data_IF_588739711971
#
_entry.id   IF_588739711971
#
_cell.length_a   1.000
_cell.length_b   1.000
_cell.length_c   1.000
_cell.angle_alpha   90.00
_cell.angle_beta   90.00
_cell.angle_gamma   90.00
#
_symmetry.space_group_name_H-M   'P 1'
#
loop_
_entity.id
_entity.type
_entity.pdbx_description
1 polymer ?
#
# COMPACT_ATOMS: atom_id res chain seq x y z
N UNK A 1 -26.34 -27.93 4.46
CA UNK A 1 -25.49 -27.49 3.80
C UNK A 1 -24.19 -27.20 3.86
N UNK A 2 -24.32 -25.77 4.31
CA UNK A 2 -22.56 -25.11 4.34
C UNK A 2 -22.68 -25.40 5.99
N UNK A 3 -22.73 -25.35 6.92
CA UNK A 3 -22.49 -26.34 8.05
C UNK A 3 -21.93 -27.77 7.78
N UNK A 4 -22.14 -28.46 7.30
CA UNK A 4 -22.24 -29.77 6.52
C UNK A 4 -20.31 -29.97 6.19
N UNK A 5 -20.54 -29.09 5.00
CA UNK A 5 -19.07 -28.78 3.96
C UNK A 5 -18.08 -28.14 5.42
N UNK A 6 -18.76 -27.08 5.86
CA UNK A 6 -17.63 -26.82 6.98
C UNK A 6 -17.08 -27.54 7.87
N UNK A 7 -18.27 -28.55 8.93
CA UNK A 7 -17.57 -29.48 9.33
C UNK A 7 -16.97 -30.41 8.56
N UNK A 8 -17.09 -31.46 7.05
CA UNK A 8 -16.44 -32.08 6.71
C UNK A 8 -15.70 -32.05 6.11
N UNK A 9 -15.45 -30.72 4.99
CA UNK A 9 -14.41 -30.14 5.03
C UNK A 9 -13.42 -29.65 5.71
N UNK A 10 -13.63 -28.79 6.49
CA UNK A 10 -12.86 -27.65 7.10
C UNK A 10 -11.53 -28.55 8.36
N UNK A 11 -12.26 -29.50 8.88
CA UNK A 11 -10.60 -30.61 9.42
C UNK A 11 -10.13 -30.84 8.77
N UNK A 12 -10.22 -31.17 7.65
CA UNK A 12 -9.45 -32.26 6.70
C UNK A 12 -8.04 -31.64 6.88
N UNK A 13 -6.90 -32.51 6.26
CA UNK A 13 -5.95 -32.23 5.83
C UNK A 13 -5.75 -31.82 4.51
N UNK A 14 -5.18 -30.48 4.15
CA UNK A 14 -5.27 -30.20 2.89
C UNK A 14 -4.74 -31.06 1.93
N UNK A 15 -5.49 -31.55 0.66
CA UNK A 15 -5.85 -32.35 -0.79
C UNK A 15 -6.45 -33.36 -0.12
N UNK A 16 -6.98 -33.37 1.28
CA UNK A 16 -7.96 -34.34 1.68
C UNK A 16 -9.21 -34.06 0.59
N UNK A 17 -9.94 -35.39 0.60
CA UNK A 17 -11.59 -35.08 0.20
C UNK A 17 -12.56 -35.57 1.03
N UNK A 18 -13.62 -34.99 0.85
CA UNK A 18 -14.71 -35.25 1.72
C UNK A 18 -16.18 -35.61 0.63
N UNK A 19 -16.73 -35.99 1.42
CA UNK A 19 -17.96 -36.62 0.19
C UNK A 19 -19.31 -36.05 1.27
N UNK A 20 -20.09 -35.29 1.03
CA UNK A 20 -20.98 -34.30 1.40
C UNK A 20 -22.12 -34.60 0.82
N UNK A 21 -23.48 -34.87 1.18
CA UNK A 21 -24.48 -34.95 0.99
C UNK A 21 -25.53 -34.19 0.49
N UNK A 22 -25.52 -33.43 -0.64
CA UNK A 22 -26.45 -32.90 -1.12
C UNK A 22 -27.87 -33.24 -1.40
N UNK A 23 -29.40 -32.34 -1.03
CA UNK A 23 -31.10 -32.75 -1.58
C UNK A 23 -31.26 -31.84 -2.57
N UNK A 24 -30.90 -31.16 -2.82
CA UNK A 24 -30.85 -30.14 -4.55
C UNK A 24 -30.06 -29.20 -5.62
N UNK A 25 -30.71 -28.81 -6.38
CA UNK A 25 -29.25 -28.37 -7.56
C UNK A 25 -28.84 -26.54 -6.65
N UNK A 26 -29.99 -26.49 -5.52
CA UNK A 26 -29.43 -25.29 -4.59
C UNK A 26 -28.34 -25.53 -3.98
N UNK A 27 -28.14 -26.99 -3.34
CA UNK A 27 -27.15 -26.74 -2.60
C UNK A 27 -25.81 -26.87 -3.55
N UNK A 28 -25.84 -27.44 -4.81
CA UNK A 28 -24.61 -27.88 -5.26
C UNK A 28 -24.46 -26.26 -5.68
N UNK A 29 -24.98 -25.47 -6.08
CA UNK A 29 -24.71 -24.30 -6.41
C UNK A 29 -24.05 -23.29 -5.43
N UNK A 30 -24.44 -23.75 -4.21
CA UNK A 30 -23.88 -23.21 -3.01
C UNK A 30 -22.43 -23.59 -2.38
N UNK A 31 -22.41 -24.80 -2.90
CA UNK A 31 -21.03 -25.74 -2.39
C UNK A 31 -20.26 -25.06 -3.14
N UNK A 32 -20.63 -25.33 -4.06
CA UNK A 32 -19.34 -23.82 -5.96
C UNK A 32 -19.08 -23.28 -5.52
N UNK A 33 -20.43 -22.02 -4.80
CA UNK A 33 -20.27 -20.55 -4.15
C UNK A 33 -18.67 -20.76 -3.16
N UNK A 34 -19.63 -21.51 -2.46
CA UNK A 34 -18.68 -22.11 -1.06
C UNK A 34 -17.21 -22.20 -1.49
N UNK A 35 -16.86 -23.74 -2.17
CA UNK A 35 -15.41 -23.87 -2.29
C UNK A 35 -14.42 -22.62 -3.73
N UNK A 36 -15.02 -21.96 -4.52
CA UNK A 36 -14.44 -20.60 -4.72
C UNK A 36 -14.15 -19.97 -3.92
N UNK A 37 -14.87 -19.34 -2.65
CA UNK A 37 -14.72 -18.46 -1.69
C UNK A 37 -13.37 -18.89 -0.84
N UNK A 38 -13.88 -20.42 -0.33
CA UNK A 38 -12.81 -20.90 0.45
C UNK A 38 -11.20 -21.67 0.41
N UNK A 39 -10.88 -21.58 -1.14
CA UNK A 39 -10.09 -21.95 -1.71
C UNK A 39 -10.06 -23.55 -1.73
N UNK A 40 -11.88 -24.06 -1.56
CA UNK A 40 -11.75 -25.53 -2.27
C UNK A 40 -11.84 -25.80 -3.42
N UNK A 41 -11.92 -27.47 -3.60
CA UNK A 41 -12.22 -27.48 -5.19
C UNK A 41 -13.33 -28.69 -4.90
N UNK A 42 -14.74 -28.32 -5.65
CA UNK A 42 -15.52 -29.40 -6.22
C UNK A 42 -14.76 -30.55 -7.13
N UNK A 43 -14.65 -31.52 -6.51
CA UNK A 43 -13.94 -32.25 -7.66
C UNK A 43 -14.48 -33.08 -8.41
N UNK A 44 -16.28 -34.06 -7.72
CA UNK A 44 -16.82 -34.58 -8.33
C UNK A 44 -18.11 -34.34 -7.72
N UNK A 45 -19.27 -34.11 -8.06
CA UNK A 45 -20.93 -34.18 -8.07
C UNK A 45 -21.75 -35.24 -8.53
N UNK A 46 -21.87 -36.29 -7.83
CA UNK A 46 -22.90 -37.28 -8.21
C UNK A 46 -24.30 -37.30 -7.98
N UNK A 47 -25.08 -36.64 -8.53
CA UNK A 47 -26.65 -36.21 -8.07
C UNK A 47 -27.60 -36.45 -9.32
N UNK A 48 -28.51 -36.64 -8.53
CA UNK A 48 -29.58 -37.05 -10.10
C UNK A 48 -30.22 -36.03 -10.43
N UNK A 49 -31.28 -36.25 -11.01
CA UNK A 49 -32.18 -35.09 -11.98
C UNK A 49 -32.93 -34.08 -10.83
N UNK A 50 -33.15 -34.31 -9.73
CA UNK A 50 -33.65 -33.46 -8.79
C UNK A 50 -32.76 -32.59 -7.95
N UNK A 51 -31.39 -33.03 -7.65
CA UNK A 51 -30.15 -32.74 -7.40
C UNK A 51 -29.42 -33.02 -6.01
N UNK A 52 -30.14 -34.39 -5.91
CA UNK A 52 -29.99 -35.07 -4.70
C UNK A 52 -29.22 -36.20 -5.09
N UNK A 53 -28.10 -36.31 -4.15
CA UNK A 53 -27.18 -37.33 -4.28
C UNK A 53 -25.71 -36.33 -3.39
N UNK A 54 -24.48 -36.86 -3.82
CA UNK A 54 -23.19 -36.45 -3.02
C UNK A 54 -22.24 -35.62 -3.96
N UNK A 55 -21.81 -34.91 -3.10
CA UNK A 55 -20.08 -33.95 -3.73
C UNK A 55 -19.26 -34.08 -3.39
N UNK A 56 -18.10 -34.54 -3.93
CA UNK A 56 -16.96 -34.65 -3.63
C UNK A 56 -15.96 -33.75 -3.20
N UNK A 57 -15.98 -32.70 -2.41
CA UNK A 57 -14.79 -31.87 -2.21
C UNK A 57 -14.17 -31.94 -1.44
N UNK A 58 -12.72 -31.30 -1.83
CA UNK A 58 -11.08 -31.55 -2.12
C UNK A 58 -10.85 -30.14 -0.78
N UNK A 59 -10.09 -30.21 0.45
CA UNK A 59 -9.58 -29.13 1.18
C UNK A 59 -8.67 -29.00 0.26
N UNK A 60 -8.69 -27.61 -0.26
CA UNK A 60 -8.05 -26.76 -0.82
C UNK A 60 -6.68 -26.10 -0.21
N UNK A 61 -5.69 -25.19 -0.98
CA UNK A 61 -4.80 -24.42 -0.08
C UNK A 61 -5.62 -23.09 -0.45
N UNK A 62 -5.19 -22.24 0.87
CA UNK A 62 -4.78 -21.11 0.52
C UNK A 62 -4.50 -20.30 -1.14
N UNK A 63 -5.49 -19.43 -1.66
CA UNK A 63 -4.53 -18.87 -2.87
C UNK A 63 -3.57 -18.27 -2.17
N UNK A 64 -2.14 -18.76 -3.03
CA UNK A 64 -1.32 -18.08 -2.72
C UNK A 64 -1.60 -17.20 -2.83
N UNK A 65 -0.71 -16.21 -1.87
CA UNK A 65 -0.45 -14.97 -1.75
C UNK A 65 -0.14 -14.15 -2.85
N UNK A 66 0.87 -14.62 -3.93
CA UNK A 66 1.49 -13.93 -5.18
C UNK A 66 0.18 -14.01 -6.25
N UNK A 67 -0.68 -15.11 -6.12
CA UNK A 67 -2.31 -14.73 -6.98
C UNK A 67 -2.55 -14.02 -6.87
N UNK A 68 -3.03 -13.38 -5.53
CA UNK A 68 -4.07 -12.57 -5.00
C UNK A 68 -3.26 -11.02 -4.76
N UNK A 69 -2.20 -10.76 -4.78
CA UNK A 69 -1.50 -9.48 -4.51
C UNK A 69 -0.61 -9.13 -5.21
N UNK A 70 -0.49 -9.67 -6.65
CA UNK A 70 0.90 -9.54 -7.60
C UNK A 70 2.19 -9.87 -6.88
N UNK A 71 3.15 -10.85 -7.45
CA UNK A 71 4.32 -10.31 -7.05
C UNK A 71 5.82 -9.22 -6.87
N UNK A 72 4.57 -8.11 -7.31
CA UNK A 72 5.40 -6.68 -6.91
C UNK A 72 4.96 -6.04 -5.47
N UNK A 73 3.86 -6.67 -5.22
CA UNK A 73 3.06 -6.83 -3.92
C UNK A 73 2.86 -7.14 -2.77
N UNK A 74 3.90 -8.27 -2.57
CA UNK A 74 4.61 -9.16 -1.42
C UNK A 74 5.40 -8.37 -0.52
N UNK A 75 5.05 -8.85 0.66
CA UNK A 75 5.96 -8.21 1.81
C UNK A 75 7.29 -8.47 1.17
N UNK A 76 7.86 -7.16 1.83
CA UNK A 76 9.21 -6.95 1.47
C UNK A 76 9.84 -6.74 0.18
N UNK A 77 8.84 -6.65 -0.92
CA UNK A 77 9.51 -6.61 -1.91
C UNK A 77 9.48 -4.75 -2.34
N UNK A 78 8.43 -3.86 -1.52
CA UNK A 78 8.57 -2.41 -1.62
C UNK A 78 8.90 -2.47 0.29
N UNK A 79 9.77 -1.01 0.09
CA UNK A 79 11.11 -0.46 1.17
C UNK A 79 10.20 1.31 1.25
N UNK A 80 9.83 1.36 2.53
CA UNK A 80 9.15 2.69 2.77
C UNK A 80 10.66 3.70 3.58
N UNK A 81 11.10 4.75 3.13
CA UNK A 81 11.69 5.23 4.20
C UNK A 81 11.04 7.17 4.27
N UNK A 82 10.77 7.51 5.59
CA UNK A 82 10.55 8.27 6.01
C UNK A 82 11.76 9.31 6.13
N UNK A 83 12.13 9.73 5.01
CA UNK A 83 13.15 10.91 5.58
C UNK A 83 13.52 12.00 6.57
N UNK A 84 12.16 12.30 6.98
CA UNK A 84 12.00 13.12 7.61
C UNK A 84 10.88 13.12 8.10
N UNK A 85 10.10 14.37 9.14
CA UNK A 85 8.75 14.93 9.97
C UNK A 85 8.66 15.63 9.40
N UNK A 86 9.38 16.89 9.29
CA UNK A 86 9.02 18.38 9.07
C UNK A 86 8.55 18.53 7.83
N UNK A 87 7.18 19.30 7.55
CA UNK A 87 6.96 19.37 6.44
C UNK A 87 6.38 20.73 6.22
N UNK A 88 6.49 21.45 5.12
CA UNK A 88 5.90 23.07 5.03
C UNK A 88 4.85 23.05 4.84
N UNK A 89 3.39 22.03 4.99
CA UNK A 89 2.09 21.84 4.93
C UNK A 89 1.80 21.47 6.28
N UNK A 90 0.67 21.78 6.83
CA UNK A 90 -0.17 21.08 7.89
C UNK A 90 -1.53 20.64 7.52
N UNK A 91 -1.46 19.42 6.58
CA UNK A 91 -2.62 18.93 6.32
C UNK A 91 -3.34 18.10 7.21
N UNK A 92 -4.79 18.49 7.40
CA UNK A 92 -5.39 17.78 8.33
C UNK A 92 -5.59 16.29 8.19
N UNK A 93 -5.46 15.82 7.34
CA UNK A 93 -5.89 14.18 7.04
C UNK A 93 -4.03 13.57 7.05
N UNK A 94 -3.18 14.53 7.18
CA UNK A 94 -2.59 13.92 7.70
C UNK A 94 -1.71 12.77 8.29
N UNK A 95 -1.61 11.38 8.04
CA UNK A 95 -1.27 10.25 8.87
C UNK A 95 0.00 9.89 9.97
N UNK A 96 0.72 10.81 9.43
CA UNK A 96 2.22 10.90 10.28
C UNK A 96 2.24 12.14 10.83
N UNK A 97 1.51 13.10 10.91
CA UNK A 97 1.24 14.10 11.99
C UNK A 97 2.35 15.08 11.64
N UNK A 98 2.90 15.61 10.11
CA UNK A 98 3.66 16.19 9.56
C UNK A 98 3.27 17.83 9.68
N UNK A 99 3.82 18.80 9.65
CA UNK A 99 3.71 20.02 9.86
C UNK A 99 5.22 20.71 9.94
N UNK A 100 4.97 22.36 9.37
CA UNK A 100 6.20 22.78 10.76
C UNK A 100 6.63 22.89 11.77
N UNK A 101 5.79 22.94 12.66
CA UNK A 101 6.27 22.65 14.16
C UNK A 101 6.47 21.12 14.25
N UNK A 102 6.41 20.35 13.50
CA UNK A 102 6.75 19.14 13.85
C UNK A 102 8.44 19.13 14.13
N UNK A 103 8.69 18.24 15.17
CA UNK A 103 10.18 17.77 15.48
C UNK A 103 10.85 17.41 14.28
N UNK A 104 11.88 17.72 13.93
CA UNK A 104 12.88 17.27 13.10
C UNK A 104 13.54 15.90 13.65
N UNK A 105 12.92 15.19 13.39
CA UNK A 105 13.66 13.30 13.23
C UNK A 105 13.94 12.82 11.59
N UNK A 106 14.83 12.70 11.50
CA UNK A 106 15.44 12.53 10.40
C UNK A 106 15.87 11.40 10.12
N UNK A 107 16.26 10.13 8.97
CA UNK A 107 16.82 8.99 9.32
C UNK A 107 18.55 9.87 8.60
N UNK A 108 18.58 10.40 7.94
CA UNK A 108 20.22 11.21 7.69
C UNK A 108 20.36 10.25 6.69
N UNK A 109 21.11 10.87 5.28
CA UNK A 109 22.10 10.04 4.37
C UNK A 109 23.00 8.99 4.43
N UNK A 110 23.80 8.58 5.65
CA UNK A 110 24.35 7.63 5.88
C UNK A 110 23.47 6.49 5.91
N UNK A 111 22.80 6.50 6.91
CA UNK A 111 21.31 5.26 7.57
C UNK A 111 21.04 5.23 6.31
N UNK A 112 20.27 5.99 5.66
CA UNK A 112 19.43 5.49 4.31
C UNK A 112 20.19 5.04 3.81
N UNK A 113 21.66 5.14 2.70
CA UNK A 113 22.44 4.02 1.98
C UNK A 113 22.88 3.01 2.53
N UNK A 114 22.93 2.87 4.22
CA UNK A 114 23.07 1.05 4.57
C UNK A 114 21.69 0.57 4.87
N UNK A 115 20.72 1.40 4.70
CA UNK A 115 19.63 0.50 4.75
C UNK A 115 19.05 0.09 3.82
N UNK A 116 19.50 0.73 2.49
CA UNK A 116 19.08 0.72 1.16
C UNK A 116 20.13 -0.18 0.40
N UNK A 117 21.58 -0.84 1.08
CA UNK A 117 22.70 -1.39 0.24
C UNK A 117 21.86 -2.90 1.06
N UNK A 118 21.43 -2.93 2.56
CA UNK A 118 21.08 -3.85 2.74
C UNK A 118 19.67 -4.71 2.49
N UNK A 119 18.96 -3.90 2.28
CA UNK A 119 17.26 -3.96 1.61
C UNK A 119 18.02 -4.74 0.47
N UNK A 120 18.11 -4.11 -0.50
CA UNK A 120 18.61 -4.79 -1.91
C UNK A 120 19.56 -6.41 -1.28
N UNK A 121 20.35 -6.55 -0.86
CA UNK A 121 20.72 -7.89 -0.56
C UNK A 121 19.60 -8.60 -0.41
N UNK A 122 18.82 -8.36 0.66
CA UNK A 122 17.75 -9.06 1.17
C UNK A 122 16.82 -9.35 0.26
N UNK A 123 16.69 -8.63 -0.82
CA UNK A 123 15.49 -9.33 -2.15
C UNK A 123 14.61 -8.08 -2.44
N UNK A 124 14.74 -6.98 -1.95
CA UNK A 124 13.61 -5.51 -2.05
C UNK A 124 14.10 -5.19 -3.48
N UNK A 125 12.86 -4.45 -3.93
CA UNK A 125 13.18 -3.86 -5.74
C UNK A 125 12.62 -2.66 -5.99
N UNK A 126 11.82 -2.35 -5.03
CA UNK A 126 11.66 -0.60 -5.15
C UNK A 126 11.46 0.21 -3.77
N UNK A 127 11.70 1.35 -4.03
CA UNK A 127 12.20 2.53 -2.91
C UNK A 127 10.91 2.99 -3.13
N UNK A 128 10.39 3.52 -2.14
CA UNK A 128 9.88 4.84 -1.70
C UNK A 128 9.96 5.82 -1.01
N UNK A 129 10.75 6.97 -1.22
CA UNK A 129 11.01 8.12 -0.24
C UNK A 129 9.89 8.87 0.00
N UNK A 130 9.66 9.07 1.59
CA UNK A 130 8.30 9.86 1.87
C UNK A 130 9.07 10.79 3.23
N UNK A 131 7.76 11.33 3.66
CA UNK A 131 8.32 11.82 4.78
C UNK A 131 7.24 12.71 5.07
N UNK A 132 7.68 14.29 5.67
CA UNK A 132 6.84 15.29 6.01
C UNK A 132 6.68 15.76 3.98
N UNK A 133 7.96 16.51 4.44
CA UNK A 133 8.41 16.50 2.61
C UNK A 133 9.64 16.81 2.25
N UNK A 134 10.29 15.44 1.77
CA UNK A 134 11.90 15.50 1.20
C UNK A 134 12.56 16.23 0.91
N UNK A 135 11.99 17.33 0.26
CA UNK A 135 12.81 18.27 -0.39
C UNK A 135 12.88 19.55 0.22
N UNK A 136 12.77 19.25 1.80
CA UNK A 136 13.19 20.65 2.62
C UNK A 136 14.55 19.85 3.02
N UNK A 137 14.91 18.82 3.07
CA UNK A 137 16.23 18.45 3.19
C UNK A 137 17.05 19.17 2.56
N UNK A 138 18.60 19.35 3.31
CA UNK A 138 19.67 20.12 2.63
C UNK A 138 20.33 19.40 1.59
N UNK A 139 20.37 17.85 2.25
CA UNK A 139 20.90 16.77 0.70
C UNK A 139 20.45 15.42 -0.06
N UNK A 140 19.01 15.96 0.12
CA UNK A 140 17.87 15.06 -0.57
C UNK A 140 18.40 14.92 -2.08
N UNK A 141 18.80 15.77 -2.93
CA UNK A 141 19.61 15.49 -4.30
C UNK A 141 20.12 14.59 -3.86
N UNK A 142 21.24 14.27 -3.20
CA UNK A 142 22.16 13.14 -2.94
C UNK A 142 21.62 11.68 -2.23
N UNK A 143 20.91 11.94 -1.55
CA UNK A 143 20.22 10.79 -1.05
C UNK A 143 19.18 10.22 -1.90
N UNK A 144 18.51 10.63 -2.77
CA UNK A 144 17.66 10.39 -3.92
C UNK A 144 18.97 9.31 -5.18
N UNK A 145 19.64 10.27 -5.12
CA UNK A 145 20.51 9.58 -6.54
C UNK A 145 21.36 8.67 -5.80
N UNK A 146 21.77 8.36 -5.04
CA UNK A 146 22.00 7.11 -4.32
C UNK A 146 21.41 5.80 -3.88
N UNK A 147 20.21 6.44 -3.70
CA UNK A 147 18.66 5.10 -3.99
C UNK A 147 18.35 5.24 -4.60
N UNK A 148 18.13 5.33 -6.40
CA UNK A 148 17.82 5.92 -7.33
C UNK A 148 19.24 4.66 -8.59
N UNK A 149 20.23 4.75 -7.88
CA UNK A 149 21.49 3.89 -8.20
C UNK A 149 21.63 2.34 -7.86
N UNK A 150 21.01 2.32 -6.86
CA UNK A 150 20.48 1.10 -6.01
C UNK A 150 19.56 -0.15 -6.50
N UNK A 151 18.28 1.21 -6.60
CA UNK A 151 16.99 0.15 -6.75
C UNK A 151 16.05 1.15 -7.58
N UNK A 152 15.10 0.81 -7.77
CA UNK A 152 14.05 1.66 -8.56
C UNK A 152 13.22 2.43 -7.52
N UNK A 153 12.88 4.22 -7.98
CA UNK A 153 12.85 4.99 -6.65
C UNK A 153 11.44 5.92 -6.99
N UNK A 154 10.67 5.76 -5.87
CA UNK A 154 9.74 6.70 -5.93
C UNK A 154 9.83 7.83 -5.32
N UNK A 155 9.80 9.06 -4.96
CA UNK A 155 9.81 9.72 -4.23
C UNK A 155 8.05 10.90 -4.40
N UNK A 156 7.54 10.65 -3.03
CA UNK A 156 6.61 11.66 -2.59
C UNK A 156 6.93 12.92 -2.21
N UNK A 157 6.42 13.53 -2.74
CA UNK A 157 6.40 15.07 -2.42
C UNK A 157 5.17 15.92 -2.63
N UNK A 158 4.67 17.38 -2.11
CA UNK A 158 3.76 17.81 -2.27
C UNK A 158 4.02 19.05 -3.59
N UNK A 159 5.23 18.87 -4.00
CA UNK A 159 5.50 19.32 -5.48
C UNK A 159 5.68 21.23 -5.29
N UNK A 160 5.38 21.46 -3.96
CA UNK A 160 5.21 23.45 -3.85
C UNK A 160 6.52 23.90 -3.49
N UNK A 161 7.80 23.13 -3.14
CA UNK A 161 8.91 23.40 -3.04
C UNK A 161 9.88 23.92 -4.10
N UNK A 162 9.61 23.62 -5.11
CA UNK A 162 10.62 23.63 -6.08
C UNK A 162 11.35 25.02 -6.42
N UNK A 163 11.92 25.39 -5.56
CA UNK A 163 12.90 26.87 -5.72
C UNK A 163 14.20 26.73 -5.07
N UNK A 164 14.58 27.86 -5.38
CA UNK A 164 16.56 27.72 -4.80
C UNK A 164 17.44 26.33 -4.82
N UNK A 165 17.23 25.74 -3.63
CA UNK A 165 17.81 24.56 -3.53
C UNK A 165 17.48 23.72 -3.64
N UNK A 166 16.11 23.42 -3.86
CA UNK A 166 15.34 22.23 -3.96
C UNK A 166 15.14 22.41 -5.22
N UNK A 167 14.86 23.13 -6.19
CA UNK A 167 14.72 23.32 -7.98
C UNK A 167 16.29 22.69 -8.51
N UNK A 168 17.64 23.27 -8.04
CA UNK A 168 18.81 22.72 -7.80
C UNK A 168 18.82 21.27 -8.31
N UNK A 169 18.47 20.90 -7.11
CA UNK A 169 18.49 19.25 -6.43
C UNK A 169 18.00 18.52 -7.18
N UNK A 170 16.44 19.12 -7.68
CA UNK A 170 15.31 18.22 -8.66
C UNK A 170 15.86 18.48 -9.70
N UNK A 171 16.51 19.24 -10.84
CA UNK A 171 17.13 19.55 -11.77
C UNK A 171 18.48 18.66 -12.00
N UNK A 172 18.90 18.14 -11.19
CA UNK A 172 20.48 17.32 -10.86
C UNK A 172 19.58 15.71 -11.04
N UNK A 173 18.94 15.77 -10.53
CA UNK A 173 18.19 14.20 -10.48
C UNK A 173 17.87 13.67 -11.42
N UNK A 174 18.55 12.00 -11.85
CA UNK A 174 18.41 11.32 -12.57
C UNK A 174 17.04 10.79 -12.97
N UNK A 175 16.96 10.55 -14.63
CA UNK A 175 15.29 10.28 -14.80
C UNK A 175 15.59 9.28 -15.00
N UNK A 176 16.07 8.16 -15.19
CA UNK A 176 16.11 6.64 -15.37
C UNK A 176 16.03 5.96 -13.93
N UNK A 177 15.69 4.84 -13.22
CA UNK A 177 15.59 4.47 -11.78
C UNK A 177 14.53 5.52 -10.95
N UNK A 178 13.86 6.14 -11.45
CA UNK A 178 13.10 7.63 -10.72
C UNK A 178 12.03 8.00 -11.15
N UNK A 179 11.21 8.12 -10.08
CA UNK A 179 9.55 8.48 -10.10
C UNK A 179 9.58 9.68 -9.03
N UNK A 180 8.81 11.09 -9.24
CA UNK A 180 7.86 11.54 -8.73
C UNK A 180 6.64 11.26 -8.83
N UNK A 181 6.00 10.65 -7.58
CA UNK A 181 4.62 11.16 -7.01
C UNK A 181 4.12 12.44 -5.83
N UNK A 182 3.57 13.12 -6.55
CA UNK A 182 3.25 14.59 -6.76
C UNK A 182 1.72 14.46 -6.24
N UNK A 183 1.84 15.32 -4.86
CA UNK A 183 -0.01 15.05 -4.10
C UNK A 183 -0.75 16.18 -4.43
N UNK A 184 -1.95 15.75 -5.58
CA UNK A 184 -2.82 16.64 -5.83
C UNK A 184 -4.03 16.22 -5.53
N UNK A 185 -5.20 16.76 -4.68
CA UNK A 185 -6.47 15.32 -4.26
C UNK A 185 -7.65 15.84 -5.15
N UNK A 186 -7.43 17.01 -6.06
CA UNK A 186 -8.42 17.13 -6.75
C UNK A 186 -8.15 18.07 -8.60
N UNK A 187 -9.02 18.48 -9.26
CA UNK A 187 -9.21 18.73 -10.33
C UNK A 187 -8.81 20.50 -10.38
N UNK A 188 -9.32 20.82 -9.11
CA UNK A 188 -9.90 22.46 -8.59
C UNK A 188 -9.59 22.65 -7.45
N UNK A 189 -8.65 23.74 -7.15
CA UNK A 189 -8.15 24.18 -5.67
C UNK A 189 -9.01 24.34 -4.87
N UNK A 190 -10.41 24.51 -4.85
CA UNK A 190 -11.28 24.49 -3.49
C UNK A 190 -11.10 22.95 -2.76
N UNK A 191 -11.22 21.92 -3.26
CA UNK A 191 -11.32 20.59 -2.40
C UNK A 191 -9.59 19.98 -2.09
N UNK A 192 -9.04 20.77 -2.51
CA UNK A 192 -7.52 20.71 -2.42
C UNK A 192 -6.96 21.20 -1.51
N UNK A 193 -7.37 22.61 -1.32
CA UNK A 193 -6.76 23.51 -0.60
C UNK A 193 -8.10 23.54 0.87
N UNK A 194 -8.59 22.89 0.44
CA UNK A 194 -9.83 23.00 1.92
C UNK A 194 -8.76 22.01 2.65
N UNK A 195 -7.73 21.07 2.44
CA UNK A 195 -7.15 19.82 3.35
C UNK A 195 -5.48 20.81 3.33
N UNK A 196 -4.95 21.37 2.75
CA UNK A 196 -3.79 21.16 2.49
C UNK A 196 -3.25 22.68 2.53
N UNK A 197 -4.52 23.54 2.55
CA UNK A 197 -4.19 24.91 2.79
C UNK A 197 -4.49 26.00 1.61
N UNK A 198 -4.74 27.15 1.66
CA UNK A 198 -4.72 28.41 0.42
C UNK A 198 -3.97 28.60 -0.55
N UNK A 199 -3.52 28.35 -1.83
CA UNK A 199 -2.54 28.43 -2.96
C UNK A 199 -2.36 27.44 -3.06
N UNK A 200 -2.41 26.29 -2.44
CA UNK A 200 -1.46 24.83 -2.43
C UNK A 200 -1.67 24.02 -4.03
N UNK A 201 -2.54 24.25 -4.43
CA UNK A 201 -3.54 23.89 -5.73
C UNK A 201 -2.86 24.05 -6.80
N UNK A 202 -2.58 25.69 -7.11
CA UNK A 202 -1.72 25.94 -8.06
C UNK A 202 -0.39 25.58 -8.13
N UNK A 203 0.38 25.97 -6.60
CA UNK A 203 2.10 25.56 -6.72
C UNK A 203 2.26 23.83 -6.81
N UNK A 204 0.82 22.85 -6.37
CA UNK A 204 0.99 21.65 -6.42
C UNK A 204 1.32 21.48 -8.31
N UNK A 205 -0.10 21.86 -9.08
CA UNK A 205 -0.02 21.66 -10.38
C UNK A 205 0.92 22.57 -11.34
N UNK A 206 1.73 23.69 -10.52
CA UNK A 206 2.89 23.82 -11.40
C UNK A 206 4.39 23.42 -11.01
N UNK A 207 4.37 22.25 -9.93
CA UNK A 207 5.65 21.45 -9.44
C UNK A 207 5.32 20.13 -10.41
N UNK A 208 4.12 19.66 -10.30
CA UNK A 208 3.43 18.81 -12.06
C UNK A 208 4.46 18.99 -13.40
N UNK A 209 4.04 19.84 -13.64
CA UNK A 209 4.31 20.77 -14.79
C UNK A 209 5.72 20.88 -14.96
N UNK A 210 5.93 21.75 -13.86
CA UNK A 210 7.71 21.37 -14.30
C UNK A 210 8.46 20.35 -13.97
N UNK A 211 7.94 18.86 -13.34
CA UNK A 211 8.59 17.48 -13.00
C UNK A 211 8.17 16.95 -14.55
N UNK A 212 6.94 17.31 -15.12
CA UNK A 212 6.98 16.81 -16.73
C UNK A 212 7.67 17.23 -17.79
N UNK A 213 8.07 18.83 -17.68
CA UNK A 213 9.38 19.29 -18.51
C UNK A 213 10.45 19.31 -18.28
N UNK A 214 11.00 18.60 -17.40
CA UNK A 214 12.69 18.73 -16.72
C UNK A 214 12.68 16.97 -17.51
N UNK A 215 11.34 16.22 -17.71
CA UNK A 215 11.72 14.48 -18.50
C UNK A 215 11.11 13.66 -17.05
N UNK A 216 10.98 14.04 -15.95
CA UNK A 216 10.67 12.53 -14.63
C UNK A 216 9.42 11.67 -15.21
N UNK A 217 8.87 10.98 -15.07
CA UNK A 217 7.29 10.05 -14.87
C UNK A 217 7.65 10.68 -13.25
N UNK A 218 6.17 11.11 -13.81
CA UNK A 218 5.61 12.10 -12.81
C UNK A 218 3.96 10.72 -12.45
N UNK A 219 3.72 10.74 -11.21
CA UNK A 219 2.82 9.77 -10.85
C UNK A 219 1.92 10.95 -9.81
N UNK A 220 0.50 10.96 -9.79
CA UNK A 220 -0.06 11.81 -8.95
C UNK A 220 -1.05 11.01 -8.26
N UNK A 221 -0.76 11.48 -6.66
CA UNK A 221 -2.06 10.86 -5.63
C UNK A 221 -2.72 11.51 -4.89
N UNK A 222 -3.99 11.50 -5.29
CA UNK A 222 -4.51 12.13 -4.18
C UNK A 222 -5.08 11.10 -3.06
N UNK A 223 -5.52 11.93 -2.02
CA UNK A 223 -6.32 11.10 -0.38
C UNK A 223 -7.63 11.82 -0.51
N UNK A 224 -8.46 11.29 -0.76
CA UNK A 224 -9.88 12.03 -0.73
C UNK A 224 -10.99 11.04 0.38
N UNK A 225 -11.74 11.62 0.86
CA UNK A 225 -13.14 11.11 1.77
C UNK A 225 -14.22 10.30 1.15
N UNK A 226 -14.52 10.82 0.37
CA UNK A 226 -15.34 10.24 -0.58
C UNK A 226 -15.89 11.01 -1.52
N UNK A 227 -14.74 10.62 -2.74
CA UNK A 227 -15.15 11.66 -4.13
C UNK A 227 -16.34 10.65 -5.12
N UNK A 228 -17.81 11.61 -5.15
CA UNK A 228 -18.42 11.75 -5.92
C UNK A 228 -17.27 11.37 -7.24
N UNK A 229 -18.47 10.21 -8.00
CA UNK A 229 -18.54 9.45 -9.45
C UNK A 229 -18.00 10.81 -10.37
N UNK A 230 -18.78 11.80 -10.08
CA UNK A 230 -18.45 13.27 -11.24
C UNK A 230 -16.76 13.61 -10.42
N UNK A 231 -16.95 13.99 -9.64
CA UNK A 231 -15.57 14.74 -9.24
C UNK A 231 -14.60 13.30 -9.63
N UNK A 232 -14.66 12.35 -9.34
CA UNK A 232 -13.12 11.42 -9.81
C UNK A 232 -13.20 11.26 -11.18
N UNK A 233 -14.64 11.27 -12.00
CA UNK A 233 -14.26 11.33 -13.28
C UNK A 233 -13.57 12.91 -13.99
N UNK A 234 -13.66 13.79 -13.72
CA UNK A 234 -13.51 15.40 -13.57
C UNK A 234 -12.00 15.51 -13.06
N UNK A 235 -11.65 14.92 -12.04
CA UNK A 235 -10.07 14.32 -11.74
C UNK A 235 -9.63 14.06 -12.95
N UNK A 236 -9.65 12.19 -13.02
CA UNK A 236 -8.81 11.70 -13.81
C UNK A 236 -8.47 12.49 -15.82
N UNK A 237 -10.20 13.30 -15.58
CA UNK A 237 -9.61 13.69 -17.10
C UNK A 237 -8.89 15.15 -17.00
N UNK A 238 -8.38 15.56 -16.05
CA UNK A 238 -7.80 16.82 -15.88
C UNK A 238 -6.45 15.87 -15.81
N UNK A 239 -5.98 15.19 -15.03
CA UNK A 239 -4.92 14.27 -14.97
C UNK A 239 -4.75 14.10 -16.71
N UNK A 240 -5.20 13.55 -17.44
CA UNK A 240 -5.16 13.29 -19.01
C UNK A 240 -4.60 14.17 -19.73
N UNK A 241 -5.47 15.18 -19.41
CA UNK A 241 -5.08 16.54 -20.32
C UNK A 241 -3.56 17.64 -19.52
N UNK A 242 -2.75 17.05 -18.63
CA UNK A 242 -1.81 17.19 -17.79
C UNK A 242 -0.87 16.27 -18.70
N UNK A 243 -1.43 15.31 -19.35
CA UNK A 243 -0.18 13.96 -19.24
C UNK A 243 -0.13 12.77 -18.36
N UNK A 244 -0.38 12.90 -17.60
CA UNK A 244 -0.08 11.68 -16.53
C UNK A 244 -0.97 10.69 -16.72
N UNK A 245 -0.44 9.56 -17.49
CA UNK A 245 -0.95 8.37 -18.05
C UNK A 245 -1.95 7.27 -16.28
N UNK A 246 -3.01 6.89 -16.91
CA UNK A 246 -3.80 6.27 -16.32
C UNK A 246 -3.11 5.46 -15.02
N UNK A 247 -2.10 4.66 -15.04
CA UNK A 247 -1.08 3.79 -14.35
C UNK A 247 -0.72 4.64 -13.42
N UNK A 248 -0.44 5.87 -13.67
CA UNK A 248 0.54 6.66 -12.68
C UNK A 248 -0.81 8.16 -12.10
N UNK A 249 -1.94 7.66 -12.36
CA UNK A 249 -3.25 8.24 -11.57
C UNK A 249 -3.75 7.38 -10.30
N UNK A 250 -2.98 8.04 -9.05
CA UNK A 250 -3.74 6.78 -7.91
C UNK A 250 -4.77 7.83 -7.06
N UNK A 251 -5.66 7.18 -6.67
CA UNK A 251 -6.81 7.85 -5.84
C UNK A 251 -7.24 6.67 -4.91
N UNK A 252 -7.13 7.12 -3.04
CA UNK A 252 -6.78 6.67 -2.33
C UNK A 252 -7.58 7.27 -0.81
N UNK A 253 -8.42 6.62 -0.05
CA UNK A 253 -9.14 7.25 1.49
C UNK A 253 -8.22 7.66 1.87
N UNK A 254 -9.38 8.50 2.96
CA UNK A 254 -8.24 9.02 4.17
C UNK A 254 -7.85 7.94 4.75
N UNK A 255 -7.39 7.82 5.73
CA UNK A 255 -6.96 6.84 7.03
C UNK A 255 -6.86 7.45 8.42
N UNK A 256 -7.72 6.91 9.26
CA UNK A 256 -8.40 7.38 10.08
C UNK A 256 -6.70 7.10 11.22
N UNK A 257 -5.74 8.17 10.90
CA UNK A 257 -4.18 8.09 11.75
C UNK A 257 -3.73 9.41 11.16
N UNK A 258 -2.93 9.97 12.63
CA UNK A 258 -2.16 10.78 12.71
C UNK A 258 -3.22 11.92 13.38
N UNK A 259 -3.31 12.81 12.68
CA UNK A 259 -4.34 14.20 12.60
C UNK A 259 -5.39 13.99 12.30
N UNK A 260 -6.21 12.88 11.15
CA UNK A 260 -6.87 12.69 10.44
C UNK A 260 -8.55 12.72 11.61
N UNK A 261 -9.12 13.12 11.83
CA UNK A 261 -10.48 12.77 12.00
C UNK A 261 -11.51 12.54 11.69
N UNK A 262 -11.70 11.84 10.22
CA UNK A 262 -12.28 11.07 9.65
C UNK A 262 -11.63 10.03 8.62
N UNK A 263 -12.22 9.34 8.20
CA UNK A 263 -11.52 7.89 7.20
C UNK A 263 -11.59 7.00 7.52
N UNK A 264 -11.40 5.93 7.00
CA UNK A 264 -10.74 4.61 7.48
C UNK A 264 -9.92 4.28 8.41
N UNK A 265 -10.75 3.26 9.26
CA UNK A 265 -10.29 3.04 10.62
C UNK A 265 -9.45 1.57 10.02
N UNK A 266 -7.71 1.85 10.11
CA UNK A 266 -7.20 0.94 10.23
C UNK A 266 -6.76 -0.18 10.97
N UNK A 267 -6.78 -1.33 10.76
CA UNK A 267 -6.27 -2.00 11.74
C UNK A 267 -4.86 -2.83 11.50
N UNK A 268 -3.80 -3.09 11.73
CA UNK A 268 -2.48 -4.18 11.16
C UNK A 268 -2.67 -5.22 10.30
N UNK A 269 -3.85 -5.81 10.83
CA UNK A 269 -4.70 -7.38 10.30
C UNK A 269 -5.12 -7.22 8.91
N UNK A 270 -5.86 -5.77 9.13
CA UNK A 270 -6.63 -4.93 7.29
C UNK A 270 -5.48 -4.65 6.31
N UNK A 271 -4.08 -4.62 6.72
CA UNK A 271 -3.12 -4.42 5.55
C UNK A 271 -1.80 -5.21 5.06
N UNK A 272 -2.12 -5.48 3.89
CA UNK A 272 -1.12 -6.08 3.74
C UNK A 272 0.42 -5.05 3.51
N UNK A 273 1.77 -5.45 4.06
CA UNK A 273 2.70 -4.92 5.43
C UNK A 273 3.75 -4.80 3.60
N UNK A 274 3.64 -3.01 3.96
CA UNK A 274 4.56 -2.41 3.16
C UNK A 274 5.77 -1.88 4.03
N UNK A 275 6.70 -2.37 4.22
CA UNK A 275 7.84 -2.10 5.75
C UNK A 275 8.18 -1.16 5.30
N UNK A 276 8.36 -0.41 6.59
CA UNK A 276 8.50 1.41 6.47
C UNK A 276 9.13 1.78 7.63
N UNK A 277 10.44 2.45 7.24
CA UNK A 277 11.25 2.39 8.11
C UNK A 277 11.25 4.01 8.76
N UNK A 278 11.49 4.48 9.73
CA UNK A 278 11.33 5.49 10.05
C UNK A 278 12.61 6.49 10.71
N UNK A 279 12.46 7.51 11.53
CA UNK A 279 13.60 7.85 12.92
C UNK A 279 13.59 7.27 13.66
N UNK A 280 12.57 6.74 13.98
CA UNK A 280 12.14 5.64 15.63
C UNK A 280 11.87 4.16 15.23
N UNK A 281 11.76 3.75 14.10
CA UNK A 281 11.89 2.02 14.03
C UNK A 281 11.58 1.70 12.89
N UNK A 282 11.01 0.42 12.63
CA UNK A 282 10.32 -0.24 11.55
C UNK A 282 8.98 -0.43 11.62
N UNK A 283 8.20 0.45 10.87
CA UNK A 283 6.96 -0.15 11.00
C UNK A 283 6.12 -1.23 9.95
N UNK A 284 5.01 -1.42 10.27
CA UNK A 284 4.34 -2.57 9.05
C UNK A 284 4.01 -2.30 7.72
N UNK A 285 3.23 -0.78 7.97
CA UNK A 285 3.24 0.04 6.47
C UNK A 285 3.37 1.20 7.03
N UNK A 286 3.12 2.40 5.77
CA UNK A 286 3.77 3.36 5.38
C UNK A 286 2.37 4.32 5.86
N UNK A 287 1.12 3.94 5.73
CA UNK A 287 0.39 4.98 6.65
C UNK A 287 0.15 5.53 8.25
N UNK A 288 0.89 4.00 8.91
CA UNK A 288 0.45 3.71 10.16
C UNK A 288 1.92 3.83 10.72
N UNK A 289 3.14 4.73 9.90
CA UNK A 289 4.36 4.88 10.52
C UNK A 289 4.81 5.59 11.81
N UNK A 290 3.71 6.33 12.37
CA UNK A 290 3.57 6.66 14.08
C UNK A 290 2.73 5.79 15.02
N UNK A 291 1.86 4.85 14.54
CA UNK A 291 0.92 4.10 15.57
C UNK A 291 2.26 2.50 15.94
N UNK A 292 2.11 2.77 17.23
CA UNK A 292 2.83 1.95 18.52
C UNK A 292 1.96 0.52 17.69
N UNK A 293 0.63 0.02 17.76
CA UNK A 293 0.35 -1.01 16.78
C UNK A 293 0.89 -1.52 15.84
N UNK A 294 1.46 -0.77 14.60
CA UNK A 294 2.15 -0.94 13.76
C UNK A 294 3.56 -1.18 13.35
N UNK A 295 4.19 -0.75 15.18
CA UNK A 295 5.21 -0.99 15.37
C UNK A 295 6.09 -2.45 15.05
N UNK A 296 7.30 -2.67 14.41
CA UNK A 296 7.74 -4.34 14.41
C UNK A 296 9.06 -3.90 15.11
N UNK A 297 9.69 -3.15 15.14
CA UNK A 297 11.14 -2.78 15.78
C UNK A 297 11.56 -1.41 15.92
N UNK A 298 11.69 -1.49 17.36
CA UNK A 298 12.71 -0.21 17.52
C UNK A 298 14.04 -0.07 17.13
N UNK A 299 15.04 -1.11 16.64
CA UNK A 299 16.33 -1.40 15.93
C UNK A 299 15.82 -1.29 14.61
N UNK A 300 16.29 -0.34 14.24
CA UNK A 300 16.53 -0.30 12.84
C UNK A 300 17.44 -0.33 11.76
N UNK A 301 18.87 -0.80 12.53
CA UNK A 301 19.96 -1.40 11.76
C UNK A 301 20.59 -2.28 12.65
N UNK A 302 20.76 -3.84 12.30
CA UNK A 302 20.61 -4.12 10.87
C UNK A 302 19.06 -4.43 10.72
N UNK A 303 19.00 -3.84 9.08
CA UNK A 303 17.08 -4.44 9.03
C UNK A 303 16.77 -5.44 8.66
N UNK A 304 17.56 -6.48 7.91
CA UNK A 304 17.47 -7.71 8.06
C UNK A 304 16.22 -8.31 8.98
N UNK A 305 16.92 -8.54 10.22
CA UNK A 305 15.51 -8.86 11.24
C UNK A 305 14.47 -8.68 11.27
N UNK A 306 14.56 -7.50 11.04
CA UNK A 306 12.59 -6.73 10.86
C UNK A 306 12.07 -6.91 9.54
N UNK A 307 12.60 -7.21 8.06
CA UNK A 307 12.52 -7.65 7.30
C UNK A 307 11.92 -8.83 7.47
N UNK A 308 12.33 -9.54 7.49
CA UNK A 308 12.40 -11.30 8.30
C UNK A 308 11.21 -11.52 9.25
N UNK A 309 11.14 -10.51 10.20
CA UNK A 309 9.80 -10.63 11.29
C UNK A 309 8.00 -10.19 10.67
N UNK A 310 8.57 -9.12 9.64
CA UNK A 310 7.42 -8.67 8.71
C UNK A 310 6.89 -9.95 7.55
N UNK A 311 7.68 -10.67 7.05
CA UNK A 311 7.82 -11.56 5.99
C UNK A 311 6.86 -12.86 7.23
N UNK A 312 7.55 -13.18 8.35
CA UNK A 312 7.09 -14.10 9.10
C UNK A 312 5.95 -13.75 9.58
N UNK A 313 5.66 -12.73 10.44
CA UNK A 313 4.23 -11.80 10.21
C UNK A 313 3.12 -12.35 9.59
N UNK A 314 3.60 -11.37 8.35
CA UNK A 314 2.70 -12.05 7.09
C UNK A 314 1.90 -13.76 6.54
N UNK A 315 2.87 -14.29 6.74
CA UNK A 315 2.82 -15.95 6.39
C UNK A 315 1.64 -16.24 7.61
N UNK A 316 1.89 -16.55 9.05
CA UNK A 316 0.96 -16.26 10.16
C UNK A 316 -0.61 -15.48 10.20
N UNK A 317 -0.22 -14.46 9.66
CA UNK A 317 -1.14 -13.35 9.75
C UNK A 317 -2.13 -14.35 7.97
N UNK A 318 -1.87 -14.66 7.08
CA UNK A 318 -2.26 -14.96 5.70
C UNK A 318 -2.74 -16.74 6.57
N UNK A 319 -2.13 -17.12 6.43
CA UNK A 319 -2.37 -18.44 7.37
C UNK A 319 -4.00 -18.60 8.10
N UNK A 320 -3.98 -17.58 9.06
CA UNK A 320 -4.94 -17.40 10.24
C UNK A 320 -5.93 -17.21 9.25
N UNK A 321 -5.93 -15.98 8.58
CA UNK A 321 -7.30 -15.60 7.70
C UNK A 321 -7.84 -16.68 7.11
N UNK A 322 -6.94 -17.53 6.62
CA UNK A 322 -7.74 -18.67 5.58
C UNK A 322 -8.26 -19.54 6.80
N UNK A 323 -7.52 -19.94 7.71
CA UNK A 323 -8.12 -20.44 8.77
C UNK A 323 -10.31 -20.21 9.06
N UNK A 324 -10.10 -18.81 9.04
CA UNK A 324 -10.98 -17.78 9.70
C UNK A 324 -12.45 -18.32 8.50
N UNK A 325 -11.44 -17.77 6.85
CA UNK A 325 -12.47 -18.05 6.18
C UNK A 325 -12.89 -19.59 5.99
N UNK A 326 -12.58 -20.47 6.18
CA UNK A 326 -12.66 -22.12 6.26
C UNK A 326 -13.77 -22.40 7.21
N UNK A 327 -13.37 -22.01 8.37
CA UNK A 327 -14.15 -22.30 10.02
C UNK A 327 -15.63 -21.21 9.49
N UNK A 328 -15.65 -20.04 9.07
CA UNK A 328 -16.47 -18.80 9.54
C UNK A 328 -16.78 -18.28 8.20
N UNK A 329 -17.46 -18.58 7.48
CA UNK A 329 -17.60 -18.18 6.07
C UNK A 329 -18.91 -17.44 6.21
N UNK A 330 -18.67 -16.11 6.63
CA UNK A 330 -19.93 -15.51 7.07
C UNK A 330 -21.02 -14.57 5.60
N UNK A 331 -20.58 -14.79 4.39
CA UNK A 331 -21.45 -14.43 3.29
C UNK A 331 -21.50 -15.43 2.21
#
# INVERSE_FOLDING_TARGET
>A
MILDLMRQVGGLAQGATAEVAVTTHHDRELAEKWCARTGNTLVRADVDEAGAGALVVRRGHLPDPTEILGADRLPGVRLWLYTNFHCNLSCDYCCVSSSPQAARRELGAQRIGRIVGEAARWGVRELFLTGGEPFLLPDIGAIISACAETLPTTVLTNGMVFTGRARRALESLPREGLALQISLDSATPELHNSHRGSGTWEKAVAGILLALSLGFRVRVAATVADPGPGELAAFHAFLDDVGIVRDDQLVRPIALEGVASEGLALRRESLVPEVTVTADGVYWHPVAAIDERALVSRTIEPLTPALDAVSRLFAEQWARAAEAVALFPCA
#
